data_IF_692800382287
#
_entry.id   IF_692800382287
#
_cell.length_a   1.000
_cell.length_b   1.000
_cell.length_c   1.000
_cell.angle_alpha   90.00
_cell.angle_beta   90.00
_cell.angle_gamma   90.00
#
_symmetry.space_group_name_H-M   'P 1'
#
loop_
_entity.id
_entity.type
_entity.pdbx_description
1 polymer ?
#
# COMPACT_ATOMS: atom_id res chain seq x y z
N UNK A 1 -5.17 1.02 16.97
CA UNK A 1 -5.09 1.39 15.60
C UNK A 1 -3.83 0.92 14.76
N UNK A 2 -3.55 -0.11 13.53
CA UNK A 2 -2.06 -0.13 12.98
C UNK A 2 -2.63 0.68 11.81
N UNK A 3 -1.38 1.51 11.36
CA UNK A 3 -1.30 2.19 9.99
C UNK A 3 -1.15 0.47 9.14
N UNK A 4 -2.36 1.36 7.83
CA UNK A 4 -2.52 0.31 6.74
C UNK A 4 -1.92 0.73 5.68
N UNK A 5 -1.06 -0.20 4.85
CA UNK A 5 -0.75 0.46 3.30
C UNK A 5 -1.04 -0.70 2.49
N UNK A 6 -2.04 -0.01 1.97
CA UNK A 6 -2.79 -0.64 0.54
C UNK A 6 -2.20 -0.13 -0.60
N UNK A 7 -1.80 -1.56 -1.29
CA UNK A 7 -0.02 -2.22 -2.03
C UNK A 7 -0.08 -2.33 -3.04
N UNK A 8 0.31 -1.96 -4.05
CA UNK A 8 0.99 -2.81 -5.16
C UNK A 8 2.08 -2.60 -5.12
N UNK A 9 2.96 -3.98 -4.69
CA UNK A 9 4.66 -3.65 -5.02
C UNK A 9 4.77 -3.34 -6.31
N UNK A 10 4.28 -3.60 -7.42
CA UNK A 10 5.07 -3.53 -8.98
C UNK A 10 4.72 -1.29 -8.66
N UNK A 11 3.93 -0.83 -8.20
CA UNK A 11 4.14 0.71 -8.13
C UNK A 11 5.38 1.30 -7.47
N UNK A 12 6.08 2.15 -7.99
CA UNK A 12 6.79 2.77 -7.61
C UNK A 12 6.87 3.67 -6.55
N UNK A 13 5.87 4.77 -6.27
CA UNK A 13 5.16 5.00 -5.06
C UNK A 13 5.07 4.27 -4.03
N UNK A 14 4.57 3.49 -3.92
CA UNK A 14 3.87 2.30 -2.66
C UNK A 14 5.40 1.68 -2.01
N UNK A 15 6.52 1.54 -3.32
CA UNK A 15 7.76 0.83 -2.57
C UNK A 15 8.24 2.09 -1.74
N UNK A 16 8.50 3.24 -1.97
CA UNK A 16 9.00 4.28 -1.60
C UNK A 16 8.36 4.72 -0.38
N UNK A 17 6.95 4.22 0.15
CA UNK A 17 5.98 4.62 1.49
C UNK A 17 6.75 3.13 2.13
N UNK A 18 6.80 1.77 1.62
CA UNK A 18 7.39 0.60 2.72
C UNK A 18 8.56 1.12 2.44
N UNK A 19 9.67 1.56 2.03
CA UNK A 19 10.94 1.84 2.07
C UNK A 19 11.05 2.66 3.75
N UNK A 20 10.24 3.74 3.38
CA UNK A 20 9.94 4.66 4.19
C UNK A 20 9.83 4.07 5.59
N UNK A 21 8.55 3.58 5.57
CA UNK A 21 8.40 2.56 7.21
C UNK A 21 9.41 2.02 7.69
N UNK A 22 9.82 0.89 6.82
CA UNK A 22 11.29 0.09 6.80
C UNK A 22 12.13 0.32 7.98
N UNK A 23 12.62 1.66 6.91
CA UNK A 23 13.90 2.32 7.53
C UNK A 23 13.85 3.09 8.55
N UNK A 24 12.58 3.39 9.10
CA UNK A 24 12.30 4.55 10.51
C UNK A 24 11.51 3.76 11.07
N UNK A 25 11.25 2.23 11.05
CA UNK A 25 10.87 1.33 11.93
C UNK A 25 9.26 1.66 12.61
N UNK A 26 8.64 1.73 11.45
CA UNK A 26 7.15 2.47 11.72
C UNK A 26 6.21 1.25 11.56
N UNK A 27 5.69 0.64 13.00
CA UNK A 27 4.87 -0.62 11.93
C UNK A 27 2.97 -0.52 10.99
N UNK A 28 3.44 -1.38 10.39
CA UNK A 28 2.19 -1.38 9.53
C UNK A 28 1.73 -2.53 8.86
N UNK A 29 0.52 -2.63 8.64
CA UNK A 29 -0.18 -3.30 8.22
C UNK A 29 0.05 -3.42 6.63
N UNK A 30 0.67 -4.16 5.80
CA UNK A 30 0.58 -4.14 3.83
C UNK A 30 -0.92 -4.57 3.65
N UNK A 31 -1.74 -4.18 2.81
CA UNK A 31 -2.85 -4.85 2.47
C UNK A 31 -2.50 -5.18 0.87
N UNK A 32 -2.47 -5.69 0.51
CA UNK A 32 -2.59 -6.06 -1.13
C UNK A 32 -4.22 -5.61 -1.93
N UNK A 33 -3.89 -4.64 -3.01
CA UNK A 33 -4.44 -4.27 -4.06
C UNK A 33 -4.17 -4.33 -5.57
N UNK A 34 -4.36 -4.81 -6.26
CA UNK A 34 -4.55 -5.40 -7.47
C UNK A 34 -4.69 -5.10 -8.56
N UNK A 35 -4.01 -3.72 -8.85
CA UNK A 35 -4.05 -2.53 -9.65
C UNK A 35 -4.12 -3.08 -11.45
N UNK A 36 -3.86 -4.76 -11.64
CA UNK A 36 -3.78 -5.08 -12.79
C UNK A 36 -5.23 -5.73 -13.07
N UNK A 37 -5.93 -5.73 -12.31
CA UNK A 37 -7.39 -5.91 -11.87
C UNK A 37 -8.46 -5.06 -11.77
N UNK A 38 -7.41 -3.57 -11.35
CA UNK A 38 -8.81 -2.73 -11.29
C UNK A 38 -9.55 -2.70 -10.13
N UNK A 39 -8.81 -3.02 -9.02
CA UNK A 39 -9.50 -2.86 -7.80
C UNK A 39 -9.39 -1.62 -7.17
N UNK A 40 -8.61 -0.91 -7.21
CA UNK A 40 -8.32 0.50 -6.81
C UNK A 40 -9.56 1.39 -7.77
N UNK A 41 -10.39 0.83 -8.32
CA UNK A 41 -11.33 1.91 -8.94
C UNK A 41 -12.23 0.70 -8.52
N UNK A 42 -12.91 0.26 -7.63
CA UNK A 42 -13.67 0.14 -6.57
C UNK A 42 -14.52 1.52 -6.10
N UNK A 43 -15.76 1.43 -5.55
CA UNK A 43 -16.41 2.11 -4.81
C UNK A 43 -15.42 2.52 -3.31
N UNK A 44 -15.19 1.52 -2.74
CA UNK A 44 -13.90 1.30 -1.66
C UNK A 44 -13.08 2.50 -1.23
N UNK A 45 -12.18 3.06 -2.93
CA UNK A 45 -11.29 3.72 -2.93
C UNK A 45 -11.85 5.35 -3.75
N UNK A 46 -13.06 5.35 -3.49
CA UNK A 46 -13.78 6.67 -4.05
C UNK A 46 -13.61 7.74 -2.75
#
# INVERSE_FOLDING_TARGET
MKLKVYADRLSQPVRAVIIFCEVNGIDYEEIKVDLANGEHLTPEFA
#
